data_IF_084509226241
#
_entry.id   IF_084509226241
#
_cell.length_a   1.000
_cell.length_b   1.000
_cell.length_c   1.000
_cell.angle_alpha   90.00
_cell.angle_beta   90.00
_cell.angle_gamma   90.00
#
_symmetry.space_group_name_H-M   'P 1'
#
loop_
_entity.id
_entity.type
_entity.pdbx_description
1 polymer ?
#
# COMPACT_ATOMS: atom_id res chain seq x y z
N UNK A 1 2.84 -24.11 0.98
CA UNK A 1 2.14 -23.14 2.32
C UNK A 1 1.19 -23.91 2.84
N UNK A 2 1.26 -24.12 4.01
CA UNK A 2 0.02 -24.86 5.09
C UNK A 2 -0.76 -24.04 5.65
N UNK A 3 -0.16 -22.67 6.21
CA UNK A 3 -1.09 -21.92 7.07
C UNK A 3 -1.77 -20.64 6.24
N UNK A 4 -3.54 -21.12 6.41
CA UNK A 4 -4.27 -20.24 6.01
C UNK A 4 -3.99 -18.66 6.04
N UNK A 5 -3.27 -18.21 6.65
CA UNK A 5 -2.81 -16.44 6.95
C UNK A 5 -1.84 -16.74 6.09
N UNK A 6 -1.28 -16.88 5.78
CA UNK A 6 -0.31 -16.95 4.57
C UNK A 6 -0.63 -16.95 3.25
N UNK A 7 -1.61 -17.47 3.01
CA UNK A 7 -2.53 -17.80 1.75
C UNK A 7 -3.20 -16.58 1.88
N UNK A 8 -3.69 -16.74 2.20
CA UNK A 8 -5.05 -14.99 2.39
C UNK A 8 -4.01 -13.75 2.26
N UNK A 9 -3.10 -13.48 2.89
CA UNK A 9 -1.94 -12.49 3.12
C UNK A 9 -1.42 -12.17 1.31
N UNK A 10 -1.38 -13.74 0.96
CA UNK A 10 -0.49 -13.43 -0.55
C UNK A 10 -1.64 -12.96 -1.64
N UNK A 11 -2.67 -14.18 -1.34
CA UNK A 11 -4.07 -13.24 -2.27
C UNK A 11 -4.10 -12.24 -2.28
N UNK A 12 -4.17 -11.35 -0.76
CA UNK A 12 -4.72 -10.04 -0.56
C UNK A 12 -3.75 -9.03 -1.57
N UNK A 13 -2.23 -9.55 -1.25
CA UNK A 13 -1.40 -8.34 -2.09
C UNK A 13 -1.12 -8.40 -3.31
N UNK A 14 -1.40 -9.79 -3.73
CA UNK A 14 -1.13 -9.89 -5.29
C UNK A 14 -2.23 -8.85 -5.62
N UNK A 15 -3.53 -9.37 -5.27
CA UNK A 15 -4.87 -8.60 -5.69
C UNK A 15 -4.72 -6.91 -5.68
N UNK A 16 -4.28 -6.86 -4.35
CA UNK A 16 -3.82 -5.09 -4.09
C UNK A 16 -2.54 -4.54 -5.32
N UNK A 17 -2.01 -5.32 -5.62
CA UNK A 17 -0.72 -5.21 -6.53
C UNK A 17 -1.00 -4.74 -8.11
N UNK A 18 -1.72 -5.92 -8.57
CA UNK A 18 -2.37 -5.87 -9.68
C UNK A 18 -3.30 -4.98 -10.12
N UNK A 19 -4.01 -5.02 -9.11
CA UNK A 19 -5.49 -4.08 -9.38
C UNK A 19 -5.54 -2.85 -9.15
N UNK A 20 -4.30 -2.54 -7.96
CA UNK A 20 -3.92 -0.96 -8.05
C UNK A 20 -3.19 -0.69 -8.89
N UNK A 21 -2.75 -1.20 -10.07
CA UNK A 21 -1.73 -0.77 -11.35
C UNK A 21 -3.17 -0.86 -12.46
N UNK A 22 -4.18 -1.67 -12.35
CA UNK A 22 -4.80 -1.83 -13.46
C UNK A 22 -5.59 -0.31 -13.07
N UNK A 23 -6.27 0.19 -11.72
CA UNK A 23 -6.81 1.05 -11.35
C UNK A 23 -5.78 2.38 -11.75
N UNK A 24 -4.75 2.46 -11.60
CA UNK A 24 -4.05 3.48 -12.20
C UNK A 24 -3.34 3.76 -13.69
N UNK A 25 -3.91 3.07 -14.24
CA UNK A 25 -3.40 2.92 -15.77
C UNK A 25 -5.16 3.12 -17.21
N UNK A 26 -5.73 2.59 -16.26
CA UNK A 26 -7.36 2.46 -16.89
C UNK A 26 -8.24 3.95 -17.09
N UNK A 27 -8.66 4.36 -17.95
CA UNK A 27 -9.37 5.80 -18.38
C UNK A 27 -10.46 5.60 -18.03
N UNK A 28 -11.33 4.55 -18.12
CA UNK A 28 -12.59 4.47 -17.44
C UNK A 28 -12.81 4.45 -16.12
N UNK A 29 -14.07 5.74 -15.96
CA UNK A 29 -14.05 6.08 -14.08
C UNK A 29 -14.34 4.46 -13.29
N UNK A 30 -15.43 4.25 -13.85
CA UNK A 30 -16.21 3.03 -13.27
C UNK A 30 -15.25 2.00 -12.98
N UNK A 31 -14.04 1.73 -14.32
CA UNK A 31 -13.18 0.39 -13.86
C UNK A 31 -12.08 0.48 -12.92
N UNK A 32 -11.69 2.13 -13.22
CA UNK A 32 -10.52 2.55 -12.06
C UNK A 32 -11.21 2.21 -10.99
N UNK A 33 -12.58 2.83 -10.86
CA UNK A 33 -12.96 2.85 -9.00
C UNK A 33 -13.07 1.48 -8.73
N UNK A 34 -13.46 0.45 -9.34
CA UNK A 34 -13.46 -1.24 -9.08
C UNK A 34 -12.46 -1.68 -8.96
N UNK A 35 -11.26 -0.97 -9.55
CA UNK A 35 -10.13 -1.92 -9.97
C UNK A 35 -8.98 -1.35 -8.46
N UNK A 36 -9.31 0.50 -7.69
CA UNK A 36 -9.31 0.69 -6.70
C UNK A 36 -9.30 -0.07 -5.90
N UNK A 37 -11.38 0.12 -5.71
CA UNK A 37 -11.81 -0.93 -4.53
C UNK A 37 -11.25 -2.60 -4.74
N UNK A 38 -10.97 -3.22 -5.34
CA UNK A 38 -10.49 -4.43 -5.00
C UNK A 38 -8.84 -4.24 -4.83
N UNK A 39 -8.02 -3.99 -5.10
CA UNK A 39 -6.77 -3.14 -4.92
C UNK A 39 -7.01 -2.99 -3.32
N UNK A 40 -7.61 -2.33 -2.74
CA UNK A 40 -7.91 -1.71 -1.46
C UNK A 40 -8.42 -2.83 -0.34
N UNK A 41 -9.11 -3.52 -0.68
CA UNK A 41 -9.76 -4.37 0.11
C UNK A 41 -9.10 -5.82 0.14
N UNK A 42 -7.99 -6.28 -0.75
CA UNK A 42 -7.37 -7.00 -0.36
C UNK A 42 -5.96 -6.66 -0.07
N UNK A 43 -5.72 -5.54 0.08
CA UNK A 43 -4.59 -5.01 0.72
C UNK A 43 -4.92 -4.57 2.29
N UNK A 44 -6.27 -4.30 3.03
CA UNK A 44 -6.56 -4.07 3.91
C UNK A 44 -6.42 -5.37 4.55
N UNK A 45 -7.05 -6.30 4.15
CA UNK A 45 -7.28 -8.10 5.00
C UNK A 45 -5.90 -8.56 4.54
N UNK A 46 -5.37 -8.32 3.82
CA UNK A 46 -3.04 -9.16 4.05
C UNK A 46 -2.88 -8.23 4.79
N UNK A 47 -2.99 -6.85 5.33
CA UNK A 47 -2.16 -5.98 6.20
C UNK A 47 -2.91 -6.33 7.59
N UNK A 48 -4.44 -6.43 7.77
CA UNK A 48 -4.27 -6.92 9.08
C UNK A 48 -4.18 -8.31 9.41
N UNK A 49 -4.01 -8.98 8.38
CA UNK A 49 -3.14 -10.65 8.86
C UNK A 49 -2.36 -10.36 8.95
N UNK A 50 -1.17 -9.49 8.54
CA UNK A 50 0.13 -9.84 8.68
C UNK A 50 0.81 -8.95 10.11
N UNK A 51 -0.23 -7.69 10.39
CA UNK A 51 0.04 -7.19 11.78
C UNK A 51 -0.30 -8.19 12.40
N UNK A 52 -1.19 -9.10 13.05
CA UNK A 52 -1.62 -10.02 13.73
C UNK A 52 -0.49 -11.30 13.79
N UNK A 53 0.07 -11.44 12.71
CA UNK A 53 1.11 -12.24 12.50
C UNK A 53 2.20 -11.96 13.20
N UNK A 54 2.89 -11.17 12.97
CA UNK A 54 4.15 -10.39 13.26
C UNK A 54 4.01 -9.89 14.85
N UNK A 55 2.66 -9.53 14.95
CA UNK A 55 2.78 -9.01 16.45
C UNK A 55 2.57 -10.99 17.43
N UNK A 56 2.58 -11.71 16.84
CA UNK A 56 2.27 -12.79 17.73
C UNK A 56 3.54 -13.44 17.34
N UNK A 57 4.37 -12.52 16.77
CA UNK A 57 6.25 -13.52 16.27
C UNK A 57 6.52 -12.17 17.19
N UNK A 58 6.03 -11.38 18.17
CA UNK A 58 6.59 -10.56 18.97
C UNK A 58 7.45 -9.50 18.26
N UNK A 59 7.04 -9.47 16.96
CA UNK A 59 7.48 -8.31 16.06
C UNK A 59 6.28 -6.99 16.09
N UNK A 60 6.90 -6.10 17.20
CA UNK A 60 5.79 -5.05 17.00
C UNK A 60 6.15 -3.98 16.38
N UNK A 61 7.50 -3.99 15.82
CA UNK A 61 7.59 -2.94 14.25
C UNK A 61 7.00 -3.09 13.39
N UNK A 62 6.97 -4.53 12.43
CA UNK A 62 6.65 -4.67 11.63
C UNK A 62 5.04 -5.07 11.73
N UNK A 63 4.44 -5.40 12.96
CA UNK A 63 2.89 -5.26 13.31
C UNK A 63 2.28 -4.08 13.04
N UNK A 64 2.50 -3.09 13.68
CA UNK A 64 2.54 -2.00 13.75
C UNK A 64 2.40 -0.86 12.28
N UNK A 65 3.38 -1.43 11.87
CA UNK A 65 3.58 -1.20 9.94
C UNK A 65 2.49 -1.82 9.42
N UNK A 66 2.66 -2.50 9.83
CA UNK A 66 1.38 -3.51 8.79
C UNK A 66 -0.40 -2.96 8.99
N UNK A 67 -0.15 -2.48 10.20
CA UNK A 67 -1.66 -2.05 11.29
C UNK A 67 -1.78 -0.32 10.69
N UNK A 68 -1.15 0.40 10.15
CA UNK A 68 -1.04 1.76 9.76
C UNK A 68 -0.94 1.11 8.50
N UNK A 69 -0.77 0.44 7.33
CA UNK A 69 -0.88 0.54 6.40
C UNK A 69 -2.41 0.14 5.94
N UNK A 70 -2.97 -0.67 6.82
CA UNK A 70 -4.55 -1.23 6.74
C UNK A 70 -5.45 0.23 7.16
N UNK A 71 -4.65 0.91 7.91
CA UNK A 71 -5.73 2.18 8.31
C UNK A 71 -5.45 2.82 7.20
N UNK A 72 -4.21 3.10 6.60
CA UNK A 72 -4.26 4.20 5.27
C UNK A 72 -4.53 3.42 3.90
N UNK A 73 -5.04 2.45 3.85
CA UNK A 73 -5.65 1.94 2.81
C UNK A 73 -7.63 2.11 3.16
N UNK A 74 -7.75 1.79 4.54
CA UNK A 74 -8.88 2.32 4.54
C UNK A 74 -9.36 3.55 4.45
N UNK A 75 -8.56 4.71 4.30
CA UNK A 75 -8.95 5.98 4.82
C UNK A 75 -9.12 6.10 2.96
N UNK A 76 -7.83 5.53 2.12
CA UNK A 76 -7.65 6.00 0.48
C UNK A 76 -9.28 5.16 0.05
N UNK A 77 -9.38 3.77 0.32
CA UNK A 77 -11.11 3.13 0.18
C UNK A 77 -12.13 3.78 -0.02
N UNK A 78 -12.10 4.52 1.16
CA UNK A 78 -13.48 5.62 1.18
C UNK A 78 -13.53 6.82 -0.11
N UNK A 79 -11.96 7.05 -0.20
CA UNK A 79 -12.67 8.13 -1.92
C UNK A 79 -12.73 7.62 -2.95
N UNK A 80 -12.68 5.89 -2.80
CA UNK A 80 -12.16 5.31 -4.64
C UNK A 80 -13.59 5.92 -5.33
N UNK A 81 -14.81 5.72 -4.29
CA UNK A 81 -16.27 5.71 -5.37
C UNK A 81 -16.02 7.65 -5.72
N UNK A 82 -15.50 8.20 -5.62
CA UNK A 82 -15.33 9.81 -5.94
C UNK A 82 -14.88 9.81 -7.67
N UNK A 83 -15.04 10.65 -7.27
CA UNK A 83 -14.46 11.47 -8.61
C UNK A 83 -12.37 11.92 -8.50
N UNK A 84 -11.84 11.53 -9.38
CA UNK A 84 -10.79 11.27 -9.67
C UNK A 84 -10.05 13.15 -8.73
N UNK A 85 -10.81 14.12 -8.90
CA UNK A 85 -10.28 15.36 -7.78
C UNK A 85 -10.86 15.43 -6.72
N UNK A 86 -12.13 14.41 -6.35
CA UNK A 86 -12.90 14.55 -5.36
C UNK A 86 -12.51 13.37 -3.67
N UNK A 87 -11.60 12.78 -4.64
CA UNK A 87 -10.59 11.73 -3.99
C UNK A 87 -9.08 11.94 -3.27
N UNK A 88 -8.74 13.20 -4.08
CA UNK A 88 -7.78 14.11 -3.37
C UNK A 88 -7.55 14.09 -1.79
N UNK A 89 -8.43 14.43 -0.78
CA UNK A 89 -8.29 14.58 0.68
C UNK A 89 -8.18 13.09 1.52
N UNK A 90 -8.52 11.87 0.35
CA UNK A 90 -8.76 10.36 1.29
C UNK A 90 -7.46 10.46 0.67
N UNK A 91 -6.88 10.42 -0.48
CA UNK A 91 -5.67 10.17 -0.86
C UNK A 91 -4.16 10.89 -0.33
N UNK A 92 -4.62 11.94 -0.20
CA UNK A 92 -3.29 12.44 0.58
C UNK A 92 -3.64 12.04 2.01
N UNK A 93 -4.19 11.56 3.15
CA UNK A 93 -4.45 11.21 4.02
C UNK A 93 -3.40 9.75 3.66
N UNK A 94 -4.28 8.68 2.71
CA UNK A 94 -3.76 7.47 2.84
C UNK A 94 -2.35 7.24 1.94
N UNK A 95 -1.66 7.88 1.39
CA UNK A 95 -0.17 8.12 0.69
C UNK A 95 1.16 8.64 2.06
N UNK A 96 -0.03 9.24 3.02
CA UNK A 96 0.46 9.81 4.22
C UNK A 96 1.37 8.73 5.19
N UNK A 97 -0.24 7.86 5.60
CA UNK A 97 -0.09 6.78 6.14
C UNK A 97 0.51 5.60 5.38
N UNK A 98 0.77 5.25 4.36
CA UNK A 98 1.52 4.60 3.42
C UNK A 98 2.96 4.70 3.77
N UNK A 99 3.23 5.70 3.89
CA UNK A 99 4.63 6.21 3.65
C UNK A 99 5.32 6.06 5.04
N UNK A 100 4.27 6.30 6.20
CA UNK A 100 5.03 5.86 7.46
C UNK A 100 4.80 4.41 8.20
N UNK A 101 3.90 3.77 7.25
CA UNK A 101 4.32 2.48 7.41
C UNK A 101 4.66 1.85 6.52
N UNK A 102 5.27 2.37 5.36
CA UNK A 102 6.83 1.42 4.90
C UNK A 102 8.31 1.68 5.41
N UNK A 103 8.26 3.05 5.97
CA UNK A 103 9.58 2.80 6.85
C UNK A 103 9.04 2.05 8.11
N UNK A 104 7.86 2.01 8.69
CA UNK A 104 7.63 1.21 9.82
C UNK A 104 8.18 -0.64 9.57
N UNK A 105 7.89 -0.89 8.45
CA UNK A 105 7.95 -2.57 7.77
C UNK A 105 9.39 -2.54 6.98
N UNK A 106 10.35 -1.39 6.88
CA UNK A 106 11.44 -1.36 6.22
C UNK A 106 12.35 -1.21 7.28
N UNK A 107 12.55 -0.13 8.16
CA UNK A 107 13.47 -0.03 9.14
C UNK A 107 13.93 -0.98 9.69
N UNK A 108 13.37 -1.80 10.44
CA UNK A 108 13.75 -3.17 11.25
C UNK A 108 13.99 -4.74 10.35
N UNK A 109 15.14 -5.30 10.62
CA UNK A 109 15.88 -6.31 9.74
C UNK A 109 14.74 -7.73 9.31
N UNK A 110 13.86 -7.29 9.59
CA UNK A 110 12.23 -8.56 9.25
C UNK A 110 12.39 -8.82 7.70
N UNK A 111 12.62 -8.12 6.54
CA UNK A 111 12.55 -8.52 5.55
C UNK A 111 13.97 -8.45 4.55
N UNK A 112 14.40 -9.24 3.42
CA UNK A 112 15.65 -9.00 2.72
C UNK A 112 15.78 -7.71 2.41
N UNK A 113 17.18 -7.43 2.63
CA UNK A 113 17.60 -6.11 1.92
C UNK A 113 17.28 -4.92 0.49
N UNK A 114 16.83 -5.67 -0.57
CA UNK A 114 16.42 -5.06 -1.35
C UNK A 114 14.79 -4.82 -1.37
N UNK A 115 14.11 -5.24 -0.04
CA UNK A 115 12.82 -5.23 0.28
C UNK A 115 12.50 -3.64 0.71
N UNK A 116 13.49 -3.60 1.70
CA UNK A 116 13.92 -3.11 2.93
C UNK A 116 13.81 -1.70 1.79
N UNK A 117 15.07 -1.67 1.08
CA UNK A 117 15.42 -0.45 0.52
C UNK A 117 14.10 0.22 -0.60
N UNK A 118 13.25 -0.78 -1.29
CA UNK A 118 11.81 -0.61 -2.27
C UNK A 118 10.97 0.07 -1.19
N UNK A 119 10.93 -0.33 0.07
CA UNK A 119 9.72 0.12 0.91
C UNK A 119 10.29 1.53 1.12
N UNK A 120 11.62 2.12 1.61
CA UNK A 120 12.52 2.99 2.07
C UNK A 120 12.19 4.41 0.89
N UNK A 121 12.69 3.52 -0.35
CA UNK A 121 12.18 4.55 -1.43
C UNK A 121 10.65 4.95 -1.94
N UNK A 122 9.38 4.10 -1.61
CA UNK A 122 8.08 3.81 -1.45
C UNK A 122 7.89 5.16 -0.80
N UNK A 123 8.54 4.96 0.79
CA UNK A 123 8.25 6.12 1.50
C UNK A 123 8.27 7.42 0.99
N UNK A 124 9.03 7.51 0.74
CA UNK A 124 9.85 8.97 0.18
C UNK A 124 9.16 9.33 -0.95
N UNK A 125 8.45 9.00 -1.59
CA UNK A 125 8.19 9.36 -2.82
C UNK A 125 6.43 9.43 -2.75
N UNK A 126 5.99 8.74 -1.85
CA UNK A 126 4.43 9.02 -1.10
C UNK A 126 4.55 10.58 0.22
N UNK A 127 5.72 10.58 0.42
CA UNK A 127 5.99 11.71 1.61
C UNK A 127 5.57 12.68 0.82
N UNK A 128 6.74 12.80 -0.47
CA UNK A 128 6.15 14.01 -1.16
C UNK A 128 5.44 14.02 -1.72
N UNK A 129 4.53 13.37 -2.00
CA UNK A 129 2.98 13.04 -2.57
C UNK A 129 2.40 13.51 -1.69
N UNK A 130 2.34 13.33 -0.90
CA UNK A 130 0.93 13.68 0.46
C UNK A 130 1.35 15.41 0.76
N UNK A 131 2.85 15.32 0.68
CA UNK A 131 3.68 16.76 1.66
C UNK A 131 2.67 17.91 0.57
N UNK A 132 2.64 17.34 -1.07
CA UNK A 132 2.55 18.51 -1.85
C UNK A 132 1.05 18.70 -1.63
N UNK A 133 0.14 17.37 -1.83
CA UNK A 133 -0.97 17.84 -1.74
C UNK A 133 -1.36 18.80 -0.20
N UNK A 134 -0.90 18.00 0.88
CA UNK A 134 -1.25 19.14 1.77
C UNK A 134 -0.82 20.73 1.68
N UNK A 135 0.21 20.94 1.37
CA UNK A 135 0.72 22.62 0.78
C UNK A 135 -0.33 22.85 -0.16
N UNK A 136 -1.49 22.36 -1.16
CA UNK A 136 -2.39 22.81 -1.45
C UNK A 136 -2.67 23.12 -3.21
N UNK A 137 -1.06 21.94 -3.19
CA UNK A 137 -1.05 21.28 -5.27
C UNK A 137 -2.12 19.95 -5.26
N UNK A 138 -2.66 20.52 -6.17
CA UNK A 138 -3.64 19.70 -7.06
C UNK A 138 -3.19 18.70 -7.68
N UNK A 139 -2.05 17.45 -6.96
CA UNK A 139 -1.84 16.40 -7.48
C UNK A 139 -2.78 15.05 -7.20
N UNK A 140 -3.22 14.05 -8.62
CA UNK A 140 -4.16 13.41 -8.95
C UNK A 140 -3.30 12.01 -8.46
N UNK A 141 -4.19 11.17 -7.54
CA UNK A 141 -3.94 9.69 -7.66
C UNK A 141 -2.83 9.11 -9.11
N UNK A 142 -3.17 9.67 -10.57
CA UNK A 142 -3.15 9.18 -11.74
C UNK A 142 -1.89 10.30 -12.26
N UNK A 143 -1.22 11.37 -11.67
CA UNK A 143 -0.60 12.11 -11.53
C UNK A 143 0.85 11.75 -12.24
N UNK A 144 1.54 12.08 -12.81
CA UNK A 144 3.14 11.97 -13.70
C UNK A 144 4.19 13.45 -13.09
N UNK A 145 5.28 12.90 -12.37
CA UNK A 145 5.75 11.51 -12.27
C UNK A 145 5.56 10.96 -10.85
N UNK A 146 5.11 12.17 -9.92
CA UNK A 146 4.31 11.38 -8.98
C UNK A 146 3.05 11.57 -8.80
N UNK A 147 2.35 10.88 -8.14
CA UNK A 147 2.17 9.40 -7.74
C UNK A 147 2.46 8.39 -8.69
N UNK A 148 2.32 8.83 -9.91
CA UNK A 148 2.25 7.26 -10.92
C UNK A 148 3.61 6.21 -10.80
N UNK A 149 4.87 6.96 -10.36
CA UNK A 149 6.36 6.02 -10.43
C UNK A 149 6.40 5.36 -9.15
N UNK A 150 5.61 6.09 -8.38
CA UNK A 150 5.55 5.51 -6.87
C UNK A 150 5.33 3.78 -6.58
N UNK A 151 4.25 4.03 -7.61
CA UNK A 151 2.84 2.66 -7.44
C UNK A 151 4.08 1.22 -7.89
N UNK A 152 4.99 1.27 -9.06
CA UNK A 152 5.57 0.14 -8.97
C UNK A 152 6.65 -0.11 -7.73
N UNK A 153 7.63 0.95 -7.18
CA UNK A 153 7.88 0.79 -6.20
C UNK A 153 7.25 -0.25 -4.95
N UNK A 154 5.86 0.85 -4.78
CA UNK A 154 5.25 -0.04 -3.71
C UNK A 154 4.75 -1.23 -4.04
N UNK A 155 4.32 -2.28 -5.44
CA UNK A 155 4.18 -3.06 -5.73
C UNK A 155 5.36 -4.47 -5.74
N UNK A 156 6.77 -3.41 -5.88
CA UNK A 156 7.67 -4.36 -5.91
C UNK A 156 8.41 -4.71 -4.38
N UNK A 157 7.61 -3.70 -3.29
CA UNK A 157 7.54 -4.10 -2.19
C UNK A 157 6.77 -4.99 -1.20
N UNK A 158 5.71 -5.04 -2.04
CA UNK A 158 4.26 -6.32 -2.23
C UNK A 158 5.15 -7.71 -2.88
N UNK A 159 5.89 -7.26 -3.39
CA UNK A 159 6.32 -8.77 -4.20
C UNK A 159 6.92 -9.61 -3.08
N UNK A 160 8.35 -8.39 -2.37
CA UNK A 160 9.00 -8.51 -1.09
C UNK A 160 8.45 -9.73 -0.40
N UNK A 161 7.53 -8.77 0.43
CA UNK A 161 6.57 -9.31 1.28
C UNK A 161 5.82 -10.81 1.39
N UNK A 162 4.78 -11.05 0.13
CA UNK A 162 4.62 -12.29 -0.56
C UNK A 162 6.25 -13.26 -0.88
N UNK A 163 7.53 -12.75 -0.81
CA UNK A 163 8.08 -13.70 -0.95
C UNK A 163 8.90 -14.13 0.16
N UNK A 164 8.43 -12.79 1.00
CA UNK A 164 8.79 -13.67 2.57
C UNK A 164 7.68 -14.51 3.14
N UNK A 165 6.37 -13.94 3.05
CA UNK A 165 5.61 -15.29 3.08
C UNK A 165 5.75 -16.54 2.59
N UNK A 166 5.90 -16.77 1.19
CA UNK A 166 5.96 -18.18 0.35
C UNK A 166 7.66 -19.05 1.70
N UNK A 167 8.40 -18.18 1.69
CA UNK A 167 9.53 -19.38 2.14
C UNK A 167 9.23 -19.22 3.78
N UNK A 168 8.63 -18.89 4.61
CA UNK A 168 7.97 -18.95 5.81
C UNK A 168 7.17 -20.37 5.65
#
# INVERSE_FOLDING_TARGET
MKNPVNVVAVIGLALGGVFGMVGTVVTEPNLRAASWGIDAVGLVVATALLALRFFREGNDFLAAGFLVFAIGEGVMLSGTAATLAGSVPAFAAGTALWSAALLLTSVPKGFAGWVRLAGIVGSILFAITAARIFWGEQVLPTSAPLPFYAYPVLVLTFAGWIWTLLKA
#
